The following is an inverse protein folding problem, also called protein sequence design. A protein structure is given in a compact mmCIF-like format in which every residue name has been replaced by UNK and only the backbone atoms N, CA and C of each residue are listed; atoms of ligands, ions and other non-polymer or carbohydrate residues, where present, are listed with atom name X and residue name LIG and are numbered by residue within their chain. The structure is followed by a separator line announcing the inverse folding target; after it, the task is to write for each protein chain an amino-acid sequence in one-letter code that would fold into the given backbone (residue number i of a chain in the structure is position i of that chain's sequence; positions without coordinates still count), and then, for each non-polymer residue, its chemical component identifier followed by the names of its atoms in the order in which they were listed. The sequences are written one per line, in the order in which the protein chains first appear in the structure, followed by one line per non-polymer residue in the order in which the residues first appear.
data_IF_044105957569
#
_entry.id   IF_044105957569
#
_cell.length_a   1.000
_cell.length_b   1.000
_cell.length_c   1.000
_cell.angle_alpha   90.00
_cell.angle_beta   90.00
_cell.angle_gamma   90.00
#
_symmetry.space_group_name_H-M   'P 1'
#
loop_
_entity.id
_entity.type
_entity.pdbx_description
1 polymer ?
#
# COMPACT_ATOMS: atom_id res chain seq x y z
N UNK A 1 -29.79 2.15 -7.83
CA UNK A 1 -28.45 2.48 -8.33
C UNK A 1 -27.26 2.67 -7.60
N UNK A 2 -26.44 1.46 -7.70
CA UNK A 2 -25.34 1.09 -6.66
C UNK A 2 -24.46 2.43 -6.97
N UNK A 3 -24.11 3.05 -5.95
CA UNK A 3 -22.58 4.60 -6.25
C UNK A 3 -21.57 3.40 -6.45
N UNK A 4 -20.44 3.54 -7.31
CA UNK A 4 -19.51 2.80 -7.52
C UNK A 4 -18.40 3.47 -6.76
N UNK A 5 -17.93 2.95 -5.77
CA UNK A 5 -16.81 4.22 -5.73
C UNK A 5 -15.80 3.98 -6.40
N UNK A 6 -15.12 5.44 -6.50
CA UNK A 6 -14.28 6.14 -7.38
C UNK A 6 -13.06 7.08 -7.10
N UNK A 7 -11.89 6.50 -7.39
CA UNK A 7 -10.59 6.83 -7.18
C UNK A 7 -10.40 8.69 -7.21
N UNK A 8 -10.23 9.88 -7.01
CA UNK A 8 -9.57 10.93 -6.79
C UNK A 8 -8.94 10.71 -7.77
N UNK A 9 -8.60 12.36 -8.47
CA UNK A 9 -7.57 12.36 -9.17
C UNK A 9 -6.03 12.24 -8.41
N UNK A 10 -5.66 12.51 -7.67
CA UNK A 10 -4.78 12.10 -6.49
C UNK A 10 -4.06 10.55 -6.66
N UNK A 11 -5.22 9.95 -5.87
CA UNK A 11 -5.09 8.51 -6.03
C UNK A 11 -4.84 7.69 -7.16
N UNK A 12 -5.41 8.13 -8.10
CA UNK A 12 -4.94 7.96 -9.57
C UNK A 12 -3.61 8.15 -10.13
N UNK A 13 -3.13 9.17 -9.25
CA UNK A 13 -1.73 9.56 -9.98
C UNK A 13 -0.71 8.41 -9.09
N UNK A 14 -1.33 8.34 -7.78
CA UNK A 14 -0.53 7.43 -7.03
C UNK A 14 -0.50 5.60 -7.68
N UNK A 15 -1.81 5.45 -8.01
CA UNK A 15 -1.71 4.11 -8.68
C UNK A 15 -1.04 3.85 -9.80
N UNK A 16 -0.76 5.09 -10.71
CA UNK A 16 0.19 4.68 -11.88
C UNK A 16 1.46 4.18 -11.31
N UNK A 17 1.87 4.20 -10.40
CA UNK A 17 3.33 4.73 -10.03
C UNK A 17 3.75 2.97 -9.46
N UNK A 18 2.50 2.20 -9.26
CA UNK A 18 2.76 0.53 -8.69
C UNK A 18 2.69 -0.14 -10.03
N UNK A 19 3.31 -1.56 -9.48
CA UNK A 19 3.27 -2.06 -10.36
C UNK A 19 1.75 -2.77 -11.29
N UNK A 20 2.41 -3.25 -12.30
CA UNK A 20 0.70 -3.66 -12.91
C UNK A 20 -0.38 -4.67 -11.93
N UNK A 21 0.66 -5.84 -11.59
CA UNK A 21 -0.64 -6.67 -11.14
C UNK A 21 -1.19 -6.13 -9.86
N UNK A 22 -0.46 -5.03 -9.17
CA UNK A 22 -1.01 -4.05 -8.07
C UNK A 22 -2.37 -3.25 -8.63
N UNK A 23 -1.80 -2.50 -10.03
CA UNK A 23 -2.99 -1.92 -10.10
C UNK A 23 -3.98 -2.33 -10.79
N UNK A 24 -4.21 -3.67 -10.82
CA UNK A 24 -5.08 -4.34 -11.10
C UNK A 24 -6.20 -4.86 -9.76
N UNK A 25 -5.40 -5.02 -8.66
CA UNK A 25 -5.75 -5.11 -7.68
C UNK A 25 -6.73 -4.01 -7.07
N UNK A 26 -5.86 -2.93 -7.25
CA UNK A 26 -6.77 -1.53 -6.94
C UNK A 26 -7.95 -0.99 -7.67
N UNK A 27 -8.11 -1.45 -9.07
CA UNK A 27 -8.90 -1.34 -10.28
C UNK A 27 -10.15 -2.17 -9.69
N UNK A 28 -9.93 -3.54 -9.28
CA UNK A 28 -11.02 -4.49 -9.16
C UNK A 28 -11.26 -3.89 -7.63
N UNK A 29 -10.61 -3.43 -6.77
CA UNK A 29 -11.21 -2.56 -5.48
C UNK A 29 -12.25 -1.65 -5.51
N UNK A 30 -11.98 -1.18 -6.26
CA UNK A 30 -12.85 0.30 -6.65
C UNK A 30 -14.61 -0.22 -7.39
N UNK A 31 -13.87 -1.31 -8.43
CA UNK A 31 -15.74 -1.64 -8.92
C UNK A 31 -16.38 -2.40 -7.50
N UNK A 32 -15.63 -3.09 -6.57
CA UNK A 32 -16.58 -4.14 -5.38
C UNK A 32 -16.60 -2.89 -4.49
N UNK A 33 -15.69 -2.09 -3.69
CA UNK A 33 -15.59 -1.55 -2.96
C UNK A 33 -17.25 -1.22 -2.29
N UNK A 34 -17.92 -1.07 -1.39
CA UNK A 34 -18.76 -0.08 -0.85
C UNK A 34 -18.87 1.04 -0.45
N UNK A 35 -17.62 1.53 -0.39
CA UNK A 35 -17.24 2.53 0.23
C UNK A 35 -16.25 3.40 -0.34
N UNK A 36 -15.98 4.66 -0.66
CA UNK A 36 -15.08 5.06 -1.55
C UNK A 36 -13.83 5.15 -0.95
N UNK A 37 -12.70 5.27 -1.54
CA UNK A 37 -11.50 4.63 -0.87
C UNK A 37 -10.54 5.95 -1.87
N UNK A 38 -9.32 6.04 -0.77
CA UNK A 38 -8.28 7.06 -1.10
C UNK A 38 -6.85 6.19 -0.91
N UNK A 39 -6.23 6.09 -2.13
CA UNK A 39 -4.67 6.12 -2.33
C UNK A 39 -3.85 7.08 -1.61
N UNK A 40 -3.42 6.57 0.06
CA UNK A 40 -2.27 7.34 0.50
C UNK A 40 -0.45 7.58 -0.51
N UNK A 41 -0.53 6.17 -0.46
CA UNK A 41 0.89 6.42 -1.13
C UNK A 41 1.17 4.95 -2.02
N UNK A 42 1.87 5.28 -3.13
CA UNK A 42 2.58 4.29 -3.75
C UNK A 42 4.00 4.20 -4.05
N UNK A 43 4.49 4.80 -4.97
CA UNK A 43 6.29 4.75 -5.32
C UNK A 43 6.53 5.70 -4.22
N UNK A 44 7.60 5.32 -3.63
CA UNK A 44 8.45 5.97 -2.10
C UNK A 44 9.74 5.89 -2.87
N UNK A 45 10.46 7.29 -2.77
CA UNK A 45 12.03 7.79 -3.47
C UNK A 45 12.54 7.17 -1.97
N UNK A 46 14.12 6.47 -2.50
CA UNK A 46 14.73 6.75 -0.84
C UNK A 46 15.09 7.85 0.07
N UNK A 47 15.02 8.92 -0.27
CA UNK A 47 15.26 10.31 0.62
C UNK A 47 13.57 10.31 1.02
N UNK A 48 12.38 10.16 1.01
CA UNK A 48 11.43 10.10 1.39
C UNK A 48 11.45 8.50 2.53
N UNK A 49 11.97 7.41 2.01
CA UNK A 49 12.02 6.54 3.32
C UNK A 49 13.14 6.73 4.28
N UNK A 50 14.31 7.18 3.88
CA UNK A 50 14.95 7.91 4.96
C UNK A 50 14.23 8.83 5.83
N UNK A 51 13.77 9.75 5.22
CA UNK A 51 13.64 10.87 6.18
C UNK A 51 11.94 9.95 7.03
N UNK A 52 11.52 9.06 6.75
CA UNK A 52 10.00 8.64 7.57
C UNK A 52 10.88 7.47 8.56
N UNK A 53 12.05 6.91 8.02
CA UNK A 53 12.63 6.10 9.65
C UNK A 53 13.61 7.46 10.00
N UNK A 54 13.91 8.30 10.23
CA UNK A 54 14.37 9.29 11.02
C UNK A 54 13.46 10.04 12.04
N UNK A 55 12.32 9.59 11.71
CA UNK A 55 11.04 10.59 12.20
C UNK A 55 11.06 9.56 13.66
N UNK A 56 11.08 10.25 14.65
CA UNK A 56 10.70 9.37 16.24
C UNK A 56 12.28 8.76 16.61
N UNK A 57 13.47 9.27 15.83
CA UNK A 57 14.66 8.72 16.18
C UNK A 57 15.54 9.84 16.32
N UNK A 58 16.09 10.60 14.95
CA UNK A 58 17.13 12.03 15.05
C UNK A 58 15.83 13.17 15.07
N UNK A 59 14.50 12.71 14.09
CA UNK A 59 13.76 14.10 13.75
C UNK A 59 12.39 13.90 14.84
N UNK A 60 11.82 14.60 15.19
CA UNK A 60 10.49 14.51 16.26
C UNK A 60 9.96 13.77 15.67
N UNK A 61 8.47 13.41 16.67
CA UNK A 61 7.35 12.46 15.90
C UNK A 61 7.08 11.15 16.63
N UNK A 62 6.03 10.60 15.84
CA UNK A 62 6.04 9.12 16.35
C UNK A 62 7.17 8.29 15.03
N UNK A 63 7.14 7.02 15.75
CA UNK A 63 8.10 5.88 14.93
C UNK A 63 6.87 5.56 13.98
N UNK A 64 6.98 5.53 12.64
CA UNK A 64 6.08 4.77 11.59
C UNK A 64 6.57 3.99 10.77
N UNK A 65 8.03 3.84 10.71
CA UNK A 65 8.63 2.55 10.00
C UNK A 65 9.85 2.12 10.69
N UNK A 66 10.50 0.62 10.66
CA UNK A 66 11.20 -0.26 10.89
C UNK A 66 12.44 -0.21 10.17
N UNK A 67 11.91 -0.05 8.73
CA UNK A 67 12.53 0.54 7.81
C UNK A 67 13.27 1.49 7.26
N UNK A 68 14.93 0.77 7.30
CA UNK A 68 16.03 2.73 6.60
C UNK A 68 15.83 3.00 5.22
N UNK A 69 15.44 2.06 4.42
CA UNK A 69 15.55 2.29 2.80
C UNK A 69 16.73 2.08 2.17
N UNK A 70 17.82 1.68 3.21
CA UNK A 70 19.31 1.41 2.77
C UNK A 70 20.00 0.17 3.36
N UNK A 71 19.48 -0.11 4.24
CA UNK A 71 20.02 -1.19 4.84
C UNK A 71 19.07 -2.75 4.16
N UNK A 72 17.93 -1.97 4.39
CA UNK A 72 16.77 -2.60 3.93
C UNK A 72 15.67 -1.84 3.89
N UNK A 73 14.89 -2.77 1.96
CA UNK A 73 14.53 -1.45 1.57
C UNK A 73 12.74 -1.99 1.27
N UNK A 74 11.40 -0.83 1.58
CA UNK A 74 10.53 -0.92 1.55
C UNK A 74 9.80 -1.19 0.15
N UNK A 75 9.04 -2.16 0.50
CA UNK A 75 8.23 -2.60 -0.81
C UNK A 75 7.85 -1.41 -1.66
N UNK A 76 7.43 -0.40 -0.84
CA UNK A 76 7.40 1.14 -1.89
C UNK A 76 8.58 1.12 -2.60
N UNK A 77 9.75 1.29 -2.35
CA UNK A 77 10.71 1.27 -3.09
C UNK A 77 11.04 1.13 -4.54
N UNK A 78 11.80 1.85 -4.92
CA UNK A 78 11.44 1.25 -6.69
C UNK A 78 12.35 0.30 -6.56
N UNK A 79 11.15 -0.87 -7.50
CA UNK A 79 11.78 -2.01 -8.56
C UNK A 79 11.36 -1.98 -10.15
N UNK A 80 12.27 -2.54 -10.57
CA UNK A 80 11.85 -2.66 -12.19
C UNK A 80 10.69 -3.55 -12.27
N UNK A 81 10.05 -3.22 -13.60
CA UNK A 81 8.61 -3.55 -13.73
C UNK A 81 9.14 -4.93 -14.16
N UNK A 82 9.56 -4.96 -14.87
CA UNK A 82 10.00 -6.20 -16.08
C UNK A 82 10.86 -7.42 -14.31
N UNK A 83 11.69 -7.25 -13.91
CA UNK A 83 12.80 -8.13 -12.98
C UNK A 83 12.33 -8.10 -11.85
N UNK A 84 11.36 -6.74 -11.01
CA UNK A 84 11.11 -6.78 -10.00
C UNK A 84 12.55 -6.64 -8.74
N UNK A 85 13.46 -6.55 -9.41
CA UNK A 85 15.29 -5.89 -8.94
C UNK A 85 14.85 -4.68 -8.17
N UNK A 86 15.46 -3.81 -7.26
CA UNK A 86 15.31 -2.63 -7.14
C UNK A 86 16.46 -1.83 -8.28
N UNK A 87 15.86 -0.76 -8.55
CA UNK A 87 16.46 0.08 -9.49
C UNK A 87 16.35 1.85 -8.66
N UNK A 88 17.23 2.55 -9.73
CA UNK A 88 17.06 3.82 -9.25
C UNK A 88 15.36 4.39 -8.75
N UNK A 89 15.03 5.82 -8.54
CA UNK A 89 13.76 6.50 -8.23
C UNK A 89 13.80 6.64 -9.68
N UNK A 90 14.35 7.37 -10.03
CA UNK A 90 14.40 7.80 -11.97
C UNK A 90 14.19 6.69 -13.26
N UNK A 91 14.27 5.78 -12.63
CA UNK A 91 13.99 4.69 -13.83
C UNK A 91 12.95 4.52 -13.97
N UNK A 92 13.44 4.56 -15.78
CA UNK A 92 12.03 4.39 -16.61
C UNK A 92 10.91 3.53 -16.08
N UNK A 93 11.38 2.15 -15.30
CA UNK A 93 10.82 0.65 -15.14
C UNK A 93 10.39 0.72 -13.67
N UNK A 94 10.67 1.86 -13.02
CA UNK A 94 10.27 2.08 -11.54
C UNK A 94 8.94 1.97 -11.20
N UNK A 95 8.78 1.20 -10.17
CA UNK A 95 7.57 0.87 -10.27
C UNK A 95 7.16 0.60 -8.33
N UNK A 96 6.28 0.83 -7.84
CA UNK A 96 6.15 0.24 -6.49
C UNK A 96 5.24 -1.10 -5.95
N UNK A 97 6.16 -1.84 -5.54
CA UNK A 97 5.35 -3.32 -5.18
C UNK A 97 3.96 -3.36 -4.05
N UNK A 98 3.86 -2.26 -3.22
CA UNK A 98 3.11 -1.95 -2.43
C UNK A 98 2.23 -0.35 -2.51
N UNK A 99 1.15 -0.42 -1.91
CA UNK A 99 0.25 0.58 -2.14
C UNK A 99 0.24 0.94 -0.11
N UNK A 100 -0.47 1.81 -0.30
CA UNK A 100 -1.02 2.30 1.13
C UNK A 100 -2.50 2.82 0.65
N UNK A 101 -3.83 2.06 1.38
CA UNK A 101 -5.09 2.61 0.78
C UNK A 101 -5.75 3.02 1.81
N UNK A 102 -6.88 3.84 2.24
CA UNK A 102 -7.39 3.85 3.30
C UNK A 102 -8.96 4.62 2.44
N UNK A 103 -10.01 4.59 3.77
CA UNK A 103 -11.08 4.85 3.44
C UNK A 103 -11.23 6.21 2.74
N UNK A 104 -12.24 6.94 2.59
CA UNK A 104 -12.55 8.06 2.06
C UNK A 104 -13.53 8.93 2.69
N UNK A 105 -13.46 10.02 3.37
CA UNK A 105 -12.22 10.60 3.70
C UNK A 105 -11.73 10.23 4.42
N UNK A 106 -10.18 10.00 4.48
CA UNK A 106 -8.96 9.98 5.29
C UNK A 106 -9.14 10.04 6.77
N UNK A 107 -9.13 8.86 7.59
CA UNK A 107 -9.34 9.19 9.12
C UNK A 107 -8.80 8.14 9.77
N UNK A 108 -7.62 8.44 10.67
CA UNK A 108 -6.60 7.48 10.55
C UNK A 108 -7.06 6.91 11.70
N UNK A 109 -8.62 7.39 12.52
CA UNK A 109 -9.07 6.65 13.75
C UNK A 109 -10.58 6.06 13.30
N UNK A 110 -10.81 5.67 12.14
CA UNK A 110 -11.72 5.32 11.23
C UNK A 110 -11.45 3.52 11.31
N UNK A 111 -11.23 2.96 12.33
CA UNK A 111 -10.75 1.87 12.59
C UNK A 111 -12.02 0.63 11.84
N UNK A 112 -13.45 0.91 11.72
CA UNK A 112 -14.25 0.29 10.63
C UNK A 112 -13.87 0.58 9.28
N UNK A 113 -13.70 1.94 8.72
CA UNK A 113 -13.51 1.90 7.63
C UNK A 113 -12.11 1.53 6.96
N UNK A 114 -11.50 1.10 7.67
CA UNK A 114 -9.97 0.44 7.41
C UNK A 114 -10.09 -1.20 7.23
N UNK A 115 -10.98 -1.91 7.75
CA UNK A 115 -10.86 -2.81 7.99
C UNK A 115 -11.79 -3.13 6.69
N UNK A 116 -13.19 -2.37 6.45
CA UNK A 116 -13.68 -2.48 5.09
C UNK A 116 -12.68 -2.68 4.02
N UNK A 117 -11.75 -1.71 3.95
CA UNK A 117 -10.64 -1.31 3.04
C UNK A 117 -9.94 -3.41 3.01
N UNK A 118 -9.70 -3.14 4.09
CA UNK A 118 -8.61 -4.46 4.14
C UNK A 118 -9.61 -5.84 3.65
N UNK A 119 -10.97 -6.09 3.74
CA UNK A 119 -11.50 -6.97 3.13
C UNK A 119 -11.92 -6.63 1.52
N UNK A 120 -12.11 -5.56 1.26
CA UNK A 120 -11.92 -5.23 -0.25
C UNK A 120 -10.99 -5.76 -0.87
N UNK A 121 -9.57 -5.24 -0.03
CA UNK A 121 -8.75 -5.43 -1.06
C UNK A 121 -8.36 -7.43 -1.10
N UNK A 122 -8.18 -8.00 -0.16
CA UNK A 122 -8.23 -8.84 0.00
C UNK A 122 -9.34 -9.84 -1.02
N UNK A 123 -10.63 -9.19 -1.18
CA UNK A 123 -10.93 -10.25 -2.43
C UNK A 123 -10.76 -9.72 -3.48
N UNK A 124 -10.10 -8.51 -3.56
CA UNK A 124 -10.24 -7.89 -5.17
C UNK A 124 -8.62 -8.65 -5.86
N UNK A 125 -7.83 -8.88 -4.69
CA UNK A 125 -6.67 -9.45 -5.12
C UNK A 125 -7.05 -10.97 -5.68
N UNK A 126 -8.00 -11.92 -5.11
CA UNK A 126 -8.17 -12.86 -5.10
C UNK A 126 -9.34 -13.03 -6.47
N UNK A 127 -10.04 -12.52 -6.49
CA UNK A 127 -11.10 -12.40 -8.01
C UNK A 127 -10.53 -12.05 -9.45
N UNK A 128 -8.74 -11.51 -9.21
CA UNK A 128 -8.24 -11.11 -10.26
C UNK A 128 -6.72 -12.11 -10.07
N UNK A 129 -6.45 -12.98 -9.40
CA UNK A 129 -5.96 -13.88 -9.34
C UNK A 129 -4.17 -13.49 -8.94
N UNK A 130 -4.09 -12.25 -8.20
CA UNK A 130 -2.89 -11.55 -7.61
C UNK A 130 -2.77 -12.03 -6.15
N UNK A 131 -1.89 -12.22 -6.09
CA UNK A 131 -1.47 -12.14 -4.33
C UNK A 131 -0.74 -11.78 -3.77
N UNK A 132 -1.59 -10.58 -2.58
CA UNK A 132 -1.14 -9.95 -1.38
C UNK A 132 -1.61 -10.35 -0.20
N UNK A 133 -0.63 -9.64 0.26
CA UNK A 133 -0.40 -9.51 1.92
C UNK A 133 -1.12 -7.76 2.31
N UNK A 134 -1.33 -7.90 3.34
CA UNK A 134 -2.00 -6.58 4.23
C UNK A 134 -1.13 -6.33 5.58
N UNK A 135 -0.77 -4.92 6.16
CA UNK A 135 -0.14 -5.06 7.15
C UNK A 135 -0.94 -5.17 8.53
N UNK A 136 -2.33 -5.44 7.97
CA UNK A 136 -2.74 -5.91 9.39
C UNK A 136 -3.14 -7.47 9.32
N UNK A 137 -2.07 -8.08 8.80
CA UNK A 137 -2.22 -9.46 8.96
C UNK A 137 -0.54 -9.65 8.21
N UNK A 138 0.67 -9.42 9.23
CA UNK A 138 1.71 -9.23 8.25
C UNK A 138 2.16 -11.31 7.84
N UNK A 139 2.15 -11.89 8.36
CA UNK A 139 2.54 -13.56 7.68
C UNK A 139 1.14 -14.14 7.40
N UNK A 140 -0.10 -13.55 7.39
CA UNK A 140 -1.06 -14.00 6.13
C UNK A 140 -2.18 -15.18 6.96
N UNK A 141 -1.67 -15.79 8.12
CA UNK A 141 -2.64 -16.53 8.65
C UNK A 141 -3.88 -16.22 9.39
N UNK A 142 -4.35 -15.30 8.66
CA UNK A 142 -6.10 -14.37 9.05
C UNK A 142 -6.17 -14.10 10.15
N UNK A 143 -5.41 -14.55 11.27
CA UNK A 143 -5.36 -14.02 12.53
C UNK A 143 -4.54 -12.60 12.76
N UNK A 144 -5.15 -11.06 12.64
CA UNK A 144 -4.83 -10.09 13.00
C UNK A 144 -4.13 -9.34 14.35
N UNK A 145 -4.52 -10.22 15.66
CA UNK A 145 -3.96 -10.34 16.79
C UNK A 145 -2.92 -10.71 17.31
N UNK A 146 -2.02 -10.97 16.32
CA UNK A 146 -1.41 -12.34 16.83
C UNK A 146 0.08 -11.46 16.43
N UNK A 147 0.15 -9.97 15.71
CA UNK A 147 1.42 -9.63 14.98
C UNK A 147 1.49 -8.73 16.06
N UNK A 148 3.04 -8.18 16.41
CA UNK A 148 3.45 -7.03 16.80
C UNK A 148 3.44 -5.61 16.19
N UNK A 149 3.46 -5.62 14.83
CA UNK A 149 2.83 -4.27 13.96
C UNK A 149 2.17 -4.46 13.38
N UNK A 150 1.53 -3.77 13.26
CA UNK A 150 -0.22 -3.64 12.45
C UNK A 150 0.20 -1.76 11.85
N UNK A 151 0.23 -2.37 10.36
CA UNK A 151 0.16 -1.20 9.35
C UNK A 151 -1.53 -1.21 8.68
N UNK A 152 -2.44 -1.02 8.71
CA UNK A 152 -3.66 -0.74 8.38
C UNK A 152 -3.76 -0.77 6.85
N UNK A 153 -3.51 0.49 6.34
CA UNK A 153 -3.21 1.09 5.44
C UNK A 153 -2.52 0.42 3.89
N UNK A 154 -1.63 -0.54 4.72
CA UNK A 154 -0.14 -0.87 3.81
C UNK A 154 -0.43 -2.46 3.05
N UNK A 155 -0.94 -2.38 1.80
CA UNK A 155 -0.62 -3.59 1.24
C UNK A 155 0.31 -3.95 0.24
N UNK A 156 0.81 -5.38 -0.44
CA UNK A 156 1.74 -5.58 -1.19
C UNK A 156 1.96 -6.51 -1.67
N UNK A 157 2.49 -6.72 -2.99
CA UNK A 157 2.32 -8.55 -3.18
C UNK A 157 3.58 -9.21 -2.93
N UNK A 158 2.93 -10.61 -3.45
CA UNK A 158 3.80 -11.79 -2.60
C UNK A 158 4.16 -12.33 -3.47
N UNK A 159 5.61 -13.10 -3.82
CA UNK A 159 5.88 -13.90 -4.91
C UNK A 159 7.43 -12.94 -4.87
#
# INVERSE_FOLDING_TARGET
MTQIAKYGRSSLAKIGTCHPDLIRVLMEAERISPIDLTVIEGLRSQSRQRALYAQGRTEPGRIVTQIDGVSRRSKHQAVSKASGEPVSDDHPDAVSLAVDIGPHPLDWNDAFGFGVVYAVMMQAAKNVGVRIRGGADWDGDGDRADQRFDDYPHFELVG
#
